data_IF_233057746722
#
_entry.id   IF_233057746722
#
_cell.length_a   1.000
_cell.length_b   1.000
_cell.length_c   1.000
_cell.angle_alpha   90.00
_cell.angle_beta   90.00
_cell.angle_gamma   90.00
#
_symmetry.space_group_name_H-M   'P 1'
#
loop_
_entity.id
_entity.type
_entity.pdbx_description
1 polymer ?
#
# COMPACT_ATOMS: atom_id res chain seq x y z
N UNK A 1 17.82 10.03 11.54
CA UNK A 1 16.73 9.86 12.01
C UNK A 1 14.78 9.37 11.30
N UNK A 2 13.97 8.27 11.02
CA UNK A 2 13.72 8.13 9.65
C UNK A 2 12.08 8.53 10.08
N UNK A 3 11.22 8.11 8.91
CA UNK A 3 9.79 8.88 9.22
C UNK A 3 9.13 7.94 10.33
N UNK A 4 9.50 6.46 9.83
CA UNK A 4 9.24 5.90 11.15
C UNK A 4 9.08 6.45 12.93
N UNK A 5 9.87 7.27 13.24
CA UNK A 5 10.01 8.02 14.12
C UNK A 5 8.82 9.22 14.33
N UNK A 6 8.72 9.34 13.18
CA UNK A 6 7.56 10.93 12.93
C UNK A 6 6.13 9.79 13.11
N UNK A 7 6.09 9.10 12.44
CA UNK A 7 4.79 8.06 12.56
C UNK A 7 4.37 7.57 14.31
N UNK A 8 5.05 7.21 15.04
CA UNK A 8 5.50 7.23 16.18
C UNK A 8 4.95 7.90 17.12
N UNK A 9 4.53 9.21 16.76
CA UNK A 9 4.37 10.55 17.54
C UNK A 9 3.19 11.22 16.85
N UNK A 10 3.02 10.44 15.85
CA UNK A 10 1.42 11.12 15.07
C UNK A 10 0.32 10.66 15.68
N UNK A 11 -0.53 11.71 15.81
CA UNK A 11 -2.46 11.34 16.31
C UNK A 11 -3.02 10.45 14.89
N UNK A 12 -2.62 10.89 14.21
CA UNK A 12 -3.57 10.80 12.31
C UNK A 12 -2.47 10.11 11.23
N UNK A 13 -3.28 9.17 10.60
CA UNK A 13 -2.58 9.04 9.27
C UNK A 13 -3.38 9.36 7.81
N UNK A 14 -2.94 10.18 6.92
CA UNK A 14 -3.81 10.06 6.14
C UNK A 14 -3.34 9.51 4.81
N UNK A 15 -4.20 8.62 4.13
CA UNK A 15 -3.82 7.81 2.83
C UNK A 15 -4.37 8.29 1.59
N UNK A 16 -3.70 8.73 1.02
CA UNK A 16 -4.55 9.84 -0.22
C UNK A 16 -3.76 9.17 -1.67
N UNK A 17 -4.66 8.33 -2.60
CA UNK A 17 -4.02 7.99 -3.86
C UNK A 17 -4.87 9.13 -4.93
N UNK A 18 -3.77 9.75 -5.38
CA UNK A 18 -3.67 11.11 -6.57
C UNK A 18 -3.60 10.07 -8.01
N UNK A 19 -5.19 10.21 -8.87
CA UNK A 19 -5.91 9.82 -9.24
C UNK A 19 -5.45 11.15 -10.69
N UNK A 20 -4.53 10.81 -11.64
CA UNK A 20 -4.58 11.88 -12.65
C UNK A 20 -5.23 11.19 -14.23
N UNK A 21 -6.46 11.97 -14.38
CA UNK A 21 -7.51 11.51 -15.77
C UNK A 21 -7.26 12.66 -16.47
N UNK A 22 -6.85 12.09 -17.50
CA UNK A 22 -7.36 13.49 -18.41
C UNK A 22 -8.74 13.03 -19.17
N UNK A 23 -8.89 14.03 -19.45
CA UNK A 23 -10.62 14.30 -19.90
C UNK A 23 -10.50 15.09 -21.50
N UNK A 24 -10.29 14.37 -23.07
CA UNK A 24 -10.42 14.79 -24.49
C UNK A 24 -12.07 15.17 -24.64
N UNK A 25 -12.43 16.22 -24.57
CA UNK A 25 -14.19 16.57 -25.45
C UNK A 25 -13.95 16.25 -27.15
N UNK A 26 -14.55 15.41 -27.98
CA UNK A 26 -14.47 15.73 -29.39
C UNK A 26 -15.26 16.75 -29.45
N UNK A 27 -15.58 17.33 -30.74
CA UNK A 27 -16.57 18.11 -31.73
C UNK A 27 -18.03 17.39 -31.40
N UNK A 28 -17.71 16.23 -31.47
CA UNK A 28 -19.46 15.25 -31.06
C UNK A 28 -19.83 15.62 -29.64
N UNK A 29 -18.95 16.10 -28.75
CA UNK A 29 -19.61 16.07 -27.51
C UNK A 29 -18.99 14.84 -26.60
N UNK A 30 -18.47 14.07 -27.41
CA UNK A 30 -17.64 12.32 -26.65
C UNK A 30 -16.70 12.95 -25.83
N UNK A 31 -17.36 12.39 -24.30
CA UNK A 31 -16.09 12.79 -23.52
C UNK A 31 -14.89 11.24 -23.55
N UNK A 32 -13.81 11.45 -23.86
CA UNK A 32 -12.90 10.31 -23.39
C UNK A 32 -12.17 10.31 -22.71
N UNK A 33 -12.07 9.84 -21.91
CA UNK A 33 -11.23 9.83 -20.62
C UNK A 33 -9.80 8.48 -20.96
N UNK A 34 -8.91 9.40 -20.13
CA UNK A 34 -7.49 8.51 -19.96
C UNK A 34 -6.75 8.69 -19.21
N UNK A 35 -6.32 7.79 -18.23
CA UNK A 35 -5.38 7.65 -17.15
C UNK A 35 -3.91 7.87 -17.86
N UNK A 36 -3.87 9.03 -17.13
CA UNK A 36 -2.23 10.31 -17.86
C UNK A 36 -1.57 9.17 -17.15
N UNK A 37 -1.07 8.18 -15.82
CA UNK A 37 0.15 7.80 -15.26
C UNK A 37 -0.54 5.88 -15.01
N UNK A 38 0.07 5.12 -15.36
CA UNK A 38 -0.51 3.91 -14.98
C UNK A 38 0.02 3.43 -13.82
N UNK A 39 0.79 4.14 -12.86
CA UNK A 39 1.14 4.00 -11.41
C UNK A 39 1.02 5.44 -10.91
N UNK A 40 -0.12 4.86 -9.88
CA UNK A 40 -0.66 5.77 -9.15
C UNK A 40 0.37 6.22 -8.13
N UNK A 41 0.71 7.01 -7.54
CA UNK A 41 1.91 7.37 -6.08
C UNK A 41 0.21 7.72 -4.87
N UNK A 42 0.89 6.99 -3.94
CA UNK A 42 0.13 6.91 -2.40
C UNK A 42 0.79 8.14 -2.05
N UNK A 43 0.27 9.58 -1.60
CA UNK A 43 1.02 10.41 -0.29
C UNK A 43 -0.16 9.90 0.97
N UNK A 44 1.39 10.76 1.56
CA UNK A 44 0.89 10.30 3.38
C UNK A 44 0.91 11.39 3.86
N UNK A 45 -0.52 11.18 4.66
CA UNK A 45 0.00 12.74 5.53
C UNK A 45 -0.18 12.09 6.62
N UNK A 46 1.08 12.63 7.61
CA UNK A 46 1.09 12.24 8.89
C UNK A 46 0.86 13.79 9.95
N UNK A 47 -0.21 13.77 11.03
CA UNK A 47 -0.63 14.69 11.95
C UNK A 47 0.21 14.44 13.28
N UNK A 48 1.05 15.11 13.77
CA UNK A 48 1.71 14.82 14.78
C UNK A 48 1.29 15.17 15.70
N UNK A 49 0.94 14.40 17.34
CA UNK A 49 0.43 14.65 18.31
C UNK A 49 0.10 16.27 18.97
N UNK A 50 -0.84 17.12 19.30
CA UNK A 50 -0.52 18.02 19.19
C UNK A 50 -0.31 18.93 20.97
N UNK A 51 0.13 17.77 21.60
CA UNK A 51 0.63 18.23 22.94
C UNK A 51 2.14 17.54 22.82
N UNK A 52 2.99 17.43 22.19
CA UNK A 52 4.66 17.33 21.96
C UNK A 52 4.76 18.69 22.40
N UNK A 53 5.93 18.77 23.46
CA UNK A 53 6.59 19.36 23.55
C UNK A 53 8.32 19.68 23.40
N UNK A 54 8.01 21.16 22.47
CA UNK A 54 9.19 21.00 21.50
C UNK A 54 10.73 21.08 22.43
N UNK A 55 11.02 20.74 23.19
CA UNK A 55 12.01 20.94 24.34
C UNK A 55 12.69 19.33 23.82
N UNK A 56 11.77 18.29 24.05
CA UNK A 56 11.61 17.09 24.15
C UNK A 56 11.55 16.35 22.66
N UNK A 57 10.81 17.34 21.86
CA UNK A 57 11.19 16.20 20.05
C UNK A 57 12.30 17.49 19.68
N UNK A 58 12.37 18.22 19.79
CA UNK A 58 13.27 19.19 18.91
C UNK A 58 14.14 18.36 18.42
N UNK A 59 14.75 17.37 18.83
CA UNK A 59 16.11 16.28 17.79
C UNK A 59 15.32 15.56 16.76
N UNK A 60 13.95 15.16 16.82
CA UNK A 60 12.83 14.66 15.73
C UNK A 60 12.40 15.27 14.94
N UNK A 61 12.15 16.71 15.42
CA UNK A 61 11.43 17.88 14.15
C UNK A 61 12.44 18.56 13.49
N UNK A 62 13.68 18.63 13.97
CA UNK A 62 15.40 19.23 13.38
C UNK A 62 15.40 18.38 12.37
N UNK A 63 15.50 16.57 12.51
CA UNK A 63 15.96 16.14 11.85
C UNK A 63 15.43 15.71 10.18
N UNK A 64 13.35 16.28 10.48
CA UNK A 64 12.99 16.26 9.26
C UNK A 64 13.67 17.52 8.28
N UNK A 65 14.64 18.46 8.86
CA UNK A 65 14.93 19.26 8.05
C UNK A 65 16.13 19.29 7.57
N UNK A 66 17.07 18.32 8.23
CA UNK A 66 18.07 18.20 7.24
C UNK A 66 18.49 17.04 6.30
N UNK A 67 17.66 15.77 6.10
CA UNK A 67 17.76 15.20 4.85
C UNK A 67 17.23 15.88 3.71
N UNK A 68 18.29 15.37 2.79
CA UNK A 68 17.32 15.66 1.26
C UNK A 68 15.97 14.99 1.17
N UNK A 69 15.14 15.58 1.24
CA UNK A 69 13.66 15.08 0.72
C UNK A 69 13.69 14.32 -0.32
N UNK A 70 14.73 14.13 -1.22
CA UNK A 70 14.87 13.19 -2.24
C UNK A 70 15.08 11.67 -1.62
N UNK A 71 15.63 11.38 -0.51
CA UNK A 71 15.88 10.57 0.19
C UNK A 71 14.92 9.25 0.20
N UNK A 72 14.63 8.15 -0.22
CA UNK A 72 13.73 7.21 0.49
C UNK A 72 13.66 7.01 1.04
N UNK A 73 12.96 6.51 2.15
CA UNK A 73 12.67 5.47 3.15
C UNK A 73 11.78 4.55 3.31
N UNK A 74 11.99 3.88 3.93
CA UNK A 74 10.92 2.96 4.34
C UNK A 74 10.36 2.84 5.51
N UNK A 75 8.68 2.74 5.41
CA UNK A 75 8.02 2.87 6.61
C UNK A 75 7.05 1.64 6.89
N UNK A 76 6.88 1.16 7.99
CA UNK A 76 6.23 0.25 8.64
C UNK A 76 4.59 0.75 8.86
N UNK A 77 3.50 0.51 8.73
CA UNK A 77 3.05 0.72 9.37
C UNK A 77 1.97 0.00 10.36
N UNK A 78 2.33 -1.38 10.05
CA UNK A 78 1.69 -2.54 11.16
C UNK A 78 2.48 -2.18 12.67
N UNK A 79 3.12 -1.60 13.07
CA UNK A 79 3.91 -1.48 14.11
C UNK A 79 3.20 -0.33 15.14
N UNK A 80 1.93 0.34 14.62
CA UNK A 80 1.10 1.48 14.94
C UNK A 80 -0.62 0.73 15.04
N UNK A 81 -0.55 0.58 16.09
CA UNK A 81 -1.61 -0.10 16.59
C UNK A 81 -2.87 0.51 16.45
N UNK A 82 -3.11 1.58 16.39
CA UNK A 82 -4.39 2.83 16.20
C UNK A 82 -4.51 3.10 14.92
N UNK A 83 -3.67 2.77 13.87
CA UNK A 83 -4.19 2.96 12.52
C UNK A 83 -5.92 1.76 12.41
N UNK A 84 -6.39 1.07 12.73
CA UNK A 84 -7.52 0.84 12.56
C UNK A 84 -7.80 0.35 11.10
N UNK A 85 -7.72 1.31 10.01
CA UNK A 85 -8.64 1.16 9.21
C UNK A 85 -8.07 0.55 7.65
N UNK A 86 -6.48 0.11 8.03
CA UNK A 86 -5.47 -0.70 7.76
C UNK A 86 -5.67 -2.04 7.56
N UNK A 87 -6.23 -2.59 8.84
CA UNK A 87 -6.67 -3.60 9.29
C UNK A 87 -7.26 -4.67 8.32
N UNK A 88 -6.11 -5.97 8.14
CA UNK A 88 -7.17 -6.74 7.11
C UNK A 88 -8.19 -7.52 7.54
N UNK A 89 -9.59 -7.35 6.60
CA UNK A 89 -10.04 -7.93 6.67
C UNK A 89 -11.06 -9.13 6.14
N UNK A 90 -10.11 -10.17 6.11
CA UNK A 90 -10.24 -11.33 5.19
C UNK A 90 -10.57 -12.75 6.34
N UNK A 91 -10.85 -13.62 5.70
CA UNK A 91 -10.27 -14.97 6.65
C UNK A 91 -9.87 -15.46 7.51
N UNK A 92 -7.95 -15.26 6.28
CA UNK A 92 -6.93 -15.70 6.97
C UNK A 92 -6.41 -15.37 8.20
N UNK A 93 -5.79 -16.44 8.87
CA UNK A 93 -4.91 -16.01 9.94
C UNK A 93 -3.59 -15.59 9.22
N UNK A 94 -3.03 -14.81 10.70
CA UNK A 94 -1.74 -13.95 9.95
C UNK A 94 -0.76 -15.00 9.82
N UNK A 95 -0.84 -16.51 10.51
CA UNK A 95 -0.09 -17.89 9.84
C UNK A 95 -0.23 -17.99 8.37
N UNK A 96 -1.10 -18.19 8.00
CA UNK A 96 -2.24 -18.63 6.63
C UNK A 96 -1.75 -17.23 5.61
N UNK A 97 -1.59 -15.85 5.84
CA UNK A 97 -1.16 -14.75 5.31
C UNK A 97 0.17 -14.91 4.87
N UNK A 98 1.32 -15.63 6.10
CA UNK A 98 2.60 -15.60 5.90
C UNK A 98 2.94 -16.78 5.06
N UNK A 99 2.21 -17.85 4.44
CA UNK A 99 2.16 -18.93 4.07
C UNK A 99 1.99 -18.12 2.57
N UNK A 100 1.32 -17.45 2.18
CA UNK A 100 1.17 -17.24 0.99
C UNK A 100 2.12 -16.49 0.47
N UNK A 101 2.30 -16.95 -1.09
CA UNK A 101 3.30 -15.93 -2.19
C UNK A 101 2.77 -14.95 -3.26
N UNK A 102 2.98 -14.24 -3.48
CA UNK A 102 3.09 -13.44 -4.12
C UNK A 102 3.72 -14.40 -6.08
N UNK A 103 2.94 -14.73 -6.82
CA UNK A 103 3.97 -15.42 -8.04
C UNK A 103 4.26 -14.08 -8.80
N UNK A 104 5.49 -14.17 -9.92
CA UNK A 104 6.02 -14.17 -10.77
C UNK A 104 5.23 -12.86 -11.45
N UNK A 105 5.05 -11.53 -11.64
CA UNK A 105 4.02 -10.95 -12.10
C UNK A 105 4.80 -9.99 -13.35
N UNK A 106 4.29 -9.76 -14.66
CA UNK A 106 4.71 -8.42 -15.38
C UNK A 106 3.80 -7.13 -14.27
N UNK A 107 3.85 -5.66 -14.54
CA UNK A 107 3.91 -4.86 -14.21
C UNK A 107 2.51 -4.44 -14.48
N UNK A 108 1.34 -5.17 -13.52
CA UNK A 108 -0.32 -5.53 -14.14
C UNK A 108 -0.58 -4.56 -13.12
N UNK A 109 -2.59 -4.48 -12.75
CA UNK A 109 -3.38 -3.96 -11.70
C UNK A 109 -3.68 -5.69 -11.59
N UNK A 110 -3.89 -6.87 -11.49
CA UNK A 110 -3.79 -8.19 -11.26
C UNK A 110 -2.42 -8.63 -10.48
N UNK A 111 -2.50 -9.29 -9.17
CA UNK A 111 -1.73 -9.96 -8.85
C UNK A 111 -2.06 -11.14 -8.89
N UNK A 112 -0.97 -12.26 -8.80
CA UNK A 112 -1.27 -13.76 -8.58
C UNK A 112 -1.01 -14.06 -7.33
N UNK A 113 -1.42 -14.37 -6.76
CA UNK A 113 -1.51 -15.38 -5.36
C UNK A 113 -1.73 -16.75 -5.46
N UNK A 114 -0.60 -17.06 -4.54
CA UNK A 114 -0.24 -18.99 -4.33
C UNK A 114 0.07 -19.34 -3.08
N UNK A 115 0.32 -20.79 -3.05
CA UNK A 115 0.29 -21.42 -1.66
C UNK A 115 -0.81 -20.97 -1.24
N UNK A 116 -2.10 -21.47 -1.62
CA UNK A 116 -3.08 -20.61 -0.60
C UNK A 116 -3.42 -21.49 0.35
N UNK A 117 -4.36 -20.76 1.23
CA UNK A 117 -4.60 -22.03 2.43
C UNK A 117 -5.90 -22.97 2.53
N UNK A 118 -5.59 -24.21 3.49
CA UNK A 118 -6.64 -24.93 2.71
C UNK A 118 -7.99 -24.56 4.04
N UNK A 119 -8.64 -23.39 3.30
CA UNK A 119 -10.19 -22.75 3.97
C UNK A 119 -11.16 -23.20 2.49
N UNK A 120 -12.14 -23.50 3.04
CA UNK A 120 -13.29 -23.25 2.04
C UNK A 120 -13.11 -22.45 1.10
N UNK A 121 -13.32 -22.74 0.32
CA UNK A 121 -13.24 -21.97 -1.18
C UNK A 121 -14.30 -21.01 -1.15
N UNK A 122 -15.64 -20.39 -0.54
CA UNK A 122 -16.17 -19.79 -0.24
C UNK A 122 -15.91 -18.58 0.56
N UNK A 123 -14.72 -18.27 1.52
CA UNK A 123 -13.83 -17.83 2.23
C UNK A 123 -13.13 -16.89 1.59
N UNK A 124 -12.96 -15.57 2.06
CA UNK A 124 -12.63 -14.26 1.36
C UNK A 124 -10.96 -14.82 1.83
N UNK A 125 -9.98 -14.09 1.33
CA UNK A 125 -8.35 -14.37 1.29
C UNK A 125 -8.45 -12.81 1.19
N UNK A 126 -9.16 -11.85 0.38
CA UNK A 126 -9.61 -10.20 0.71
C UNK A 126 -10.35 -9.54 0.72
N UNK A 127 -10.79 -8.57 1.13
CA UNK A 127 -11.97 -7.69 1.14
C UNK A 127 -11.34 -6.66 0.06
N UNK A 128 -12.53 -6.35 -0.88
CA UNK A 128 -12.15 -4.69 -1.29
C UNK A 128 -11.22 -3.30 0.16
N UNK A 129 -10.54 -3.28 -0.19
CA UNK A 129 -10.00 -1.80 0.81
C UNK A 129 -8.57 -2.82 1.56
N UNK A 130 -8.33 -4.14 1.92
CA UNK A 130 -7.61 -4.54 2.44
C UNK A 130 -6.12 -3.61 1.86
N UNK A 131 -5.47 -3.37 2.70
CA UNK A 131 -3.95 -3.32 2.09
C UNK A 131 -3.13 -4.31 1.78
N UNK A 132 -2.36 -4.35 0.94
CA UNK A 132 -1.85 -5.85 0.72
C UNK A 132 0.21 -5.03 0.22
N UNK A 133 1.32 -5.74 1.06
CA UNK A 133 2.10 -4.76 0.32
C UNK A 133 3.14 -6.29 -0.30
N UNK A 134 3.49 -5.70 -1.40
CA UNK A 134 4.29 -6.57 -2.38
C UNK A 134 5.62 -6.14 -2.74
N UNK A 135 6.61 -6.66 -2.26
CA UNK A 135 7.86 -6.29 -2.42
C UNK A 135 8.14 -5.08 -1.01
N UNK A 136 8.78 -3.90 -1.82
CA UNK A 136 9.01 -2.76 -0.78
C UNK A 136 7.60 -1.68 -1.25
N UNK A 137 6.49 -2.22 -1.62
CA UNK A 137 5.46 -1.24 -1.82
C UNK A 137 4.23 -1.81 -1.34
N UNK A 138 3.24 -0.38 -1.41
CA UNK A 138 1.55 -1.24 -0.69
C UNK A 138 0.75 -0.98 -1.55
N UNK A 139 -0.10 -2.06 -1.95
CA UNK A 139 -1.31 -1.59 -2.98
C UNK A 139 -2.72 -2.09 -2.00
N UNK A 140 -4.07 -1.28 -2.42
CA UNK A 140 -4.99 -1.67 -2.39
C UNK A 140 -5.89 -2.44 -2.76
N UNK A 141 -6.29 -3.43 -2.50
CA UNK A 141 -7.31 -4.64 -2.94
C UNK A 141 -8.54 -4.10 -3.70
N UNK A 142 -8.90 -3.97 -4.59
CA UNK A 142 -10.27 -3.06 -5.45
C UNK A 142 -11.66 -4.12 -5.43
N UNK A 143 -11.42 -5.55 -5.39
CA UNK A 143 -12.64 -6.17 -5.45
C UNK A 143 -12.23 -7.30 -3.96
N UNK A 144 -13.20 -7.63 -3.49
CA UNK A 144 -13.42 -9.07 -2.92
C UNK A 144 -13.09 -10.48 -3.30
N UNK A 145 -12.12 -11.11 -2.65
CA UNK A 145 -11.32 -12.31 -3.47
C UNK A 145 -11.71 -13.57 -2.54
N UNK A 146 -12.43 -14.39 -2.95
CA UNK A 146 -12.34 -15.76 -2.93
C UNK A 146 -11.57 -16.83 -2.50
N UNK A 147 -11.06 -17.75 -1.65
CA UNK A 147 -10.11 -18.96 -2.00
C UNK A 147 -10.53 -19.26 -3.65
N UNK A 148 -11.32 -19.37 -3.87
CA UNK A 148 -12.04 -20.67 -4.83
C UNK A 148 -11.36 -21.69 -5.26
N UNK A 149 -11.43 -22.64 -5.94
CA UNK A 149 -10.94 -24.19 -5.81
C UNK A 149 -9.74 -24.07 -6.52
N UNK A 150 -8.79 -23.23 -7.06
CA UNK A 150 -8.02 -23.35 -8.38
C UNK A 150 -6.96 -23.16 -7.20
N UNK A 151 -5.47 -23.37 -7.27
CA UNK A 151 -4.20 -23.46 -6.96
C UNK A 151 -3.87 -21.70 -6.54
N UNK A 152 -4.01 -21.27 -6.76
CA UNK A 152 -4.06 -19.53 -7.69
C UNK A 152 -5.22 -18.56 -7.95
N UNK A 153 -4.77 -17.58 -7.20
CA UNK A 153 -5.85 -16.28 -7.46
C UNK A 153 -5.60 -15.07 -7.94
N UNK A 154 -6.24 -14.15 -9.09
CA UNK A 154 -6.07 -13.15 -9.25
C UNK A 154 -6.87 -12.16 -8.07
N UNK A 155 -5.97 -11.38 -7.44
CA UNK A 155 -6.10 -10.58 -6.28
C UNK A 155 -6.01 -8.33 -7.25
N UNK A 156 -7.42 -8.10 -7.40
CA UNK A 156 -7.06 -7.03 -8.53
C UNK A 156 -6.66 -5.89 -7.05
N UNK A 157 -5.48 -5.00 -7.85
CA UNK A 157 -5.32 -3.90 -7.45
C UNK A 157 -5.18 -2.52 -7.87
N UNK A 158 -5.35 -1.34 -7.15
CA UNK A 158 -5.91 -0.17 -7.65
C UNK A 158 -4.78 0.38 -8.35
N UNK A 159 -3.23 0.13 -8.71
CA UNK A 159 -2.41 0.73 -9.31
C UNK A 159 -1.41 -0.25 -9.89
N UNK A 160 -1.17 -0.45 -11.13
CA UNK A 160 -0.17 -1.19 -11.53
C UNK A 160 1.08 -1.25 -10.80
N UNK A 161 1.69 -2.72 -10.66
CA UNK A 161 3.07 -3.09 -9.73
C UNK A 161 4.35 -1.80 -10.25
N UNK A 162 4.81 -1.46 -9.17
CA UNK A 162 5.88 -0.17 -9.32
C UNK A 162 7.67 -1.26 -10.06
N UNK A 163 7.27 -2.27 -9.09
CA UNK A 163 8.32 -3.48 -9.30
C UNK A 163 7.86 -4.42 -10.02
N UNK A 164 8.41 -4.74 -11.00
CA UNK A 164 7.55 -6.17 -12.16
C UNK A 164 8.58 -7.24 -10.93
N UNK A 165 7.42 -8.04 -10.12
CA UNK A 165 8.09 -9.21 -9.43
C UNK A 165 8.81 -9.82 -10.52
N UNK A 166 9.96 -10.51 -10.39
CA UNK A 166 10.66 -11.12 -11.12
C UNK A 166 10.99 -13.08 -10.42
N UNK A 167 10.33 -12.78 -9.08
CA UNK A 167 10.52 -14.04 -8.15
C UNK A 167 9.44 -13.79 -7.46
N UNK A 168 8.70 -15.29 -6.85
CA UNK A 168 7.99 -15.00 -5.99
C UNK A 168 8.28 -14.54 -4.51
N UNK A 169 7.11 -13.82 -3.77
CA UNK A 169 7.57 -12.53 -2.78
C UNK A 169 6.15 -13.19 -1.79
N UNK A 170 6.73 -13.11 0.02
CA UNK A 170 5.94 -13.53 0.57
C UNK A 170 4.75 -12.37 0.50
N UNK A 171 3.41 -13.01 0.63
CA UNK A 171 2.15 -12.45 1.21
C UNK A 171 2.35 -11.46 2.39
N UNK A 172 2.33 -9.91 2.32
CA UNK A 172 2.03 -9.18 3.64
C UNK A 172 0.69 -8.60 3.75
N UNK A 173 -0.37 -8.74 4.00
CA UNK A 173 -1.60 -7.74 4.45
C UNK A 173 -2.24 -7.99 6.05
N UNK A 174 -2.62 -6.30 6.05
CA UNK A 174 -2.74 -5.75 7.46
C UNK A 174 -2.00 -5.01 8.20
N UNK A 175 -0.46 -6.06 8.13
CA UNK A 175 0.73 -4.89 8.47
C UNK A 175 1.13 -4.70 7.21
N UNK A 176 1.54 -3.76 6.95
CA UNK A 176 1.92 -3.49 5.37
C UNK A 176 3.31 -2.15 5.55
N UNK A 177 4.03 -2.22 5.04
CA UNK A 177 5.16 -1.31 4.49
C UNK A 177 5.30 -0.17 3.45
N UNK A 178 5.62 0.57 3.10
CA UNK A 178 5.89 1.14 1.91
C UNK A 178 7.25 2.05 1.92
N UNK A 179 7.79 2.24 0.62
CA UNK A 179 9.04 3.11 0.53
C UNK A 179 8.39 4.18 0.10
N UNK A 180 8.76 5.19 0.90
CA UNK A 180 8.39 6.85 0.50
C UNK A 180 9.66 8.26 0.80
N UNK A 181 9.21 8.91 -0.27
CA UNK A 181 10.40 10.07 0.41
C UNK A 181 9.07 11.09 0.81
N UNK A 182 9.64 12.31 0.90
CA UNK A 182 8.95 13.81 1.72
C UNK A 182 7.90 14.31 0.50
N UNK A 183 7.46 12.98 -0.64
CA UNK A 183 6.01 13.87 -1.39
C UNK A 183 5.56 12.68 -1.80
N UNK A 184 5.79 11.43 -1.08
CA UNK A 184 5.02 10.35 -1.55
C UNK A 184 5.71 9.27 -1.86
N UNK A 185 5.43 8.17 -2.71
CA UNK A 185 6.00 7.28 -2.82
C UNK A 185 6.66 7.23 -3.74
N UNK A 186 8.16 6.72 -4.02
CA UNK A 186 9.02 6.95 -5.11
C UNK A 186 9.19 6.00 -5.81
N UNK A 187 9.05 6.52 -6.99
CA UNK A 187 9.54 5.48 -8.37
C UNK A 187 10.89 5.73 -8.87
N UNK A 188 11.38 4.80 -8.74
CA UNK A 188 12.77 4.88 -9.60
C UNK A 188 13.03 4.34 -10.58
#
# INVERSE_FOLDING_TARGET
MSLQTILSISESVGINDQRFVGQTVSRNQKITTSEILTVVPFAFELKPMNYLLYSQNRGVLNSLRIPDKALTQYINFGSTGWVNYIQYQGDMTPIQIGNCQWQTSSANKNLVLGSLPSIASSRYLFRAGDFVQVGLYSYIVTADVTRGPNPTVNVPVHRSLIDALTSTVACVAGEFGTTISMGGDTYT
#
